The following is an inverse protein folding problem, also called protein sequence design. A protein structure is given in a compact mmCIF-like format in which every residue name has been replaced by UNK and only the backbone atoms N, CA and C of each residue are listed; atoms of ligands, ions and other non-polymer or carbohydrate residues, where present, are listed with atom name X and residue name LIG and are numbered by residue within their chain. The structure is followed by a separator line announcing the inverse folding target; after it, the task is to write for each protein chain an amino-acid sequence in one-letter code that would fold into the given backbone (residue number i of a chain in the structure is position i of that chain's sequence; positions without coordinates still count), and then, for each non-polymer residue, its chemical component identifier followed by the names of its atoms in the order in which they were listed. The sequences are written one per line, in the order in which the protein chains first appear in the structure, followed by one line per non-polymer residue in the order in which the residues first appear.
data_IF_734537125575
#
_entry.id   IF_734537125575
#
_cell.length_a   1.000
_cell.length_b   1.000
_cell.length_c   1.000
_cell.angle_alpha   90.00
_cell.angle_beta   90.00
_cell.angle_gamma   90.00
#
_symmetry.space_group_name_H-M   'P 1'
#
loop_
_entity.id
_entity.type
_entity.pdbx_description
1 polymer ?
#
# COMPACT_ATOMS: atom_id res chain seq x y z
N UNK A 1 10.76 -1.46 11.42
CA UNK A 1 9.40 -1.40 10.91
C UNK A 1 8.55 -2.56 10.65
N UNK A 2 7.70 -2.74 10.75
CA UNK A 2 6.67 -3.98 11.14
C UNK A 2 5.49 -3.55 10.19
N UNK A 3 5.96 -4.43 9.21
CA UNK A 3 4.68 -4.23 8.18
C UNK A 3 3.17 -5.30 8.46
N UNK A 4 2.01 -4.84 8.26
CA UNK A 4 0.73 -5.64 8.84
C UNK A 4 0.27 -5.53 7.54
N UNK A 5 -0.16 -6.73 6.61
CA UNK A 5 -1.01 -7.46 5.88
C UNK A 5 -2.57 -7.19 6.44
N UNK A 6 -3.40 -6.33 5.93
CA UNK A 6 -5.22 -6.63 5.78
C UNK A 6 -5.40 -8.17 5.45
N UNK A 7 -6.66 -8.72 5.72
CA UNK A 7 -7.11 -10.23 5.29
C UNK A 7 -7.76 -9.45 3.70
N UNK A 8 -8.25 -8.45 3.26
CA UNK A 8 -8.22 -7.77 2.55
C UNK A 8 -7.22 -7.93 1.18
N UNK A 9 -5.86 -6.86 1.64
CA UNK A 9 -4.88 -7.05 0.93
C UNK A 9 -4.52 -8.83 0.63
N UNK A 10 -4.55 -9.52 1.15
CA UNK A 10 -4.15 -10.57 0.90
C UNK A 10 -5.18 -11.76 0.09
N UNK A 11 -6.65 -11.15 -0.42
CA UNK A 11 -7.50 -11.44 -1.42
C UNK A 11 -6.51 -11.01 -2.49
N UNK A 12 -6.88 -9.49 -2.09
CA UNK A 12 -6.35 -8.88 -3.94
C UNK A 12 -4.89 -9.36 -4.36
N UNK A 13 -3.93 -9.44 -3.14
CA UNK A 13 -2.51 -10.53 -3.92
C UNK A 13 -2.79 -11.18 -4.51
N UNK A 14 -3.56 -12.51 -4.05
CA UNK A 14 -4.04 -13.68 -4.95
C UNK A 14 -4.65 -13.48 -6.58
N UNK A 15 -5.50 -12.24 -6.14
CA UNK A 15 -6.09 -12.32 -7.56
C UNK A 15 -5.23 -11.22 -8.53
N UNK A 16 -4.59 -10.73 -8.06
CA UNK A 16 -3.37 -9.79 -8.91
C UNK A 16 -2.41 -10.84 -9.23
N UNK A 17 -1.89 -11.70 -8.68
CA UNK A 17 -1.44 -13.34 -8.69
C UNK A 17 -1.44 -13.78 -10.15
N UNK A 18 -3.01 -13.91 -9.88
CA UNK A 18 -3.71 -14.92 -11.07
C UNK A 18 -3.96 -14.04 -12.13
N UNK A 19 -3.99 -12.87 -12.12
CA UNK A 19 -4.04 -11.83 -13.46
C UNK A 19 -2.76 -11.76 -13.94
N UNK A 20 -1.38 -12.52 -13.69
CA UNK A 20 -0.22 -11.92 -14.48
C UNK A 20 0.40 -10.67 -14.33
N UNK A 21 -0.43 -9.83 -13.17
CA UNK A 21 0.53 -8.33 -13.13
C UNK A 21 1.63 -9.18 -12.42
N UNK A 22 2.54 -7.29 -12.78
CA UNK A 22 3.78 -7.15 -12.46
C UNK A 22 4.06 -6.95 -10.71
N UNK A 23 4.45 -8.39 -9.80
CA UNK A 23 3.95 -8.13 -8.60
C UNK A 23 5.91 -7.89 -8.38
N UNK A 24 6.41 -8.05 -8.84
CA UNK A 24 8.02 -7.28 -8.70
C UNK A 24 7.71 -5.52 -8.50
N UNK A 25 6.69 -4.41 -9.01
CA UNK A 25 6.74 -3.04 -8.77
C UNK A 25 5.62 -2.85 -7.43
N UNK A 26 4.74 -4.11 -6.89
CA UNK A 26 3.93 -4.00 -5.67
C UNK A 26 5.70 -4.09 -4.64
N UNK A 27 6.32 -5.01 -4.90
CA UNK A 27 7.42 -5.21 -3.73
C UNK A 27 8.05 -3.81 -3.48
N UNK A 28 8.33 -3.26 -4.71
CA UNK A 28 9.26 -2.26 -4.97
C UNK A 28 8.98 -1.10 -3.94
N UNK A 29 7.73 -0.95 -4.25
CA UNK A 29 6.67 0.11 -3.55
C UNK A 29 6.68 -0.34 -2.16
N UNK A 30 6.50 -1.44 -1.56
CA UNK A 30 6.55 -1.99 -0.52
C UNK A 30 8.07 -1.23 0.09
N UNK A 31 9.05 -2.05 -0.88
CA UNK A 31 9.78 -1.79 -0.10
C UNK A 31 10.76 -0.44 0.26
N UNK A 32 10.24 0.39 -0.95
CA UNK A 32 10.42 2.28 -0.74
C UNK A 32 9.71 2.62 0.61
N UNK A 33 8.41 2.17 0.84
CA UNK A 33 7.47 2.55 1.98
C UNK A 33 8.11 2.15 2.64
N UNK A 34 8.86 1.14 3.18
CA UNK A 34 9.22 0.32 4.71
C UNK A 34 10.65 0.94 5.01
N UNK A 35 11.01 1.65 3.85
CA UNK A 35 12.59 2.76 3.53
C UNK A 35 12.46 4.11 4.40
N UNK A 36 11.09 4.10 4.24
CA UNK A 36 10.61 6.11 4.73
C UNK A 36 11.38 6.58 3.28
N UNK A 37 11.16 6.00 2.31
CA UNK A 37 12.35 6.82 1.11
C UNK A 37 10.89 7.64 0.37
N UNK A 38 10.95 8.63 0.24
CA UNK A 38 9.88 9.61 -0.68
C UNK A 38 9.55 9.13 -1.63
N UNK A 39 8.35 8.87 -1.58
CA UNK A 39 7.95 8.09 -3.02
C UNK A 39 7.70 9.18 -4.06
N UNK A 40 8.64 8.57 -5.05
CA UNK A 40 8.37 9.59 -6.55
C UNK A 40 7.01 10.14 -7.15
N UNK A 41 6.92 11.39 -7.19
CA UNK A 41 5.69 12.35 -7.19
C UNK A 41 4.45 11.08 -8.27
N UNK A 42 5.42 10.26 -9.37
CA UNK A 42 5.02 9.31 -9.99
C UNK A 42 4.10 8.08 -9.75
N UNK A 43 3.98 7.96 -7.87
CA UNK A 43 3.02 7.38 -7.60
C UNK A 43 1.79 8.24 -7.32
N UNK A 44 1.44 9.36 -7.41
CA UNK A 44 0.44 10.05 -7.47
C UNK A 44 -0.03 10.10 -5.45
N UNK A 45 0.86 9.99 -4.84
CA UNK A 45 0.39 9.40 -3.74
C UNK A 45 -0.57 10.55 -2.60
N UNK A 46 -1.77 10.24 -2.77
CA UNK A 46 -2.78 11.38 -2.40
C UNK A 46 -3.27 10.68 -0.66
N UNK A 47 -3.57 11.40 0.10
CA UNK A 47 -4.33 11.26 1.41
C UNK A 47 -5.50 11.49 0.91
N UNK A 48 -6.28 10.31 1.60
CA UNK A 48 -7.66 9.79 1.31
C UNK A 48 -8.65 10.55 2.36
N UNK A 49 -9.43 11.41 1.98
CA UNK A 49 -10.35 12.37 2.74
C UNK A 49 -11.64 11.39 3.29
N UNK A 50 -12.33 12.12 4.78
CA UNK A 50 -13.14 11.42 5.34
C UNK A 50 -13.03 10.35 6.49
N UNK A 51 -13.00 8.98 6.28
CA UNK A 51 -13.20 8.11 7.01
C UNK A 51 -12.29 7.67 6.91
N UNK A 52 -11.09 7.76 5.98
CA UNK A 52 -10.09 7.18 5.46
C UNK A 52 -8.78 7.78 5.51
N UNK A 53 -9.53 9.60 6.21
CA UNK A 53 -7.91 10.38 6.45
C UNK A 53 -6.58 10.03 6.87
N UNK A 54 -6.50 8.75 7.74
CA UNK A 54 -4.82 8.27 7.87
C UNK A 54 -4.45 7.27 6.54
N UNK A 55 -5.75 7.16 5.66
CA UNK A 55 -5.03 6.39 4.54
C UNK A 55 -4.46 6.90 3.32
N UNK A 56 -3.39 6.54 2.97
CA UNK A 56 -2.82 6.92 1.67
C UNK A 56 -3.40 6.03 0.74
N UNK A 57 -3.85 6.79 -0.67
CA UNK A 57 -3.17 5.62 -2.36
C UNK A 57 -2.07 5.97 -2.57
N UNK A 58 -1.39 4.79 -3.25
CA UNK A 58 -0.23 5.18 -3.77
C UNK A 58 -0.31 4.63 -5.46
N UNK A 59 -1.06 4.94 -6.35
CA UNK A 59 -0.84 4.39 -7.83
C UNK A 59 0.44 3.80 -8.30
N UNK A 60 0.34 2.42 -8.30
CA UNK A 60 1.54 1.79 -9.07
C UNK A 60 1.73 1.91 -10.50
N UNK A 61 0.03 1.50 -10.71
CA UNK A 61 -0.41 1.59 -12.03
C UNK A 61 -1.71 2.42 -12.86
N UNK A 62 -2.47 2.62 -13.79
CA UNK A 62 -3.22 3.52 -13.84
C UNK A 62 -4.68 2.80 -13.52
N UNK A 63 -4.55 1.31 -13.48
CA UNK A 63 -5.28 0.38 -12.93
C UNK A 63 -4.93 -0.33 -11.73
N UNK A 64 -4.03 -0.03 -11.25
CA UNK A 64 -3.08 -0.60 -9.63
C UNK A 64 -3.08 0.17 -9.04
N UNK A 65 -3.46 0.25 -7.64
CA UNK A 65 -3.30 1.53 -6.78
C UNK A 65 -2.93 0.35 -5.37
N UNK A 66 -2.34 1.07 -4.31
CA UNK A 66 -2.14 0.40 -3.17
C UNK A 66 -2.37 1.19 -1.94
N UNK A 67 -2.90 0.67 -1.65
CA UNK A 67 -4.05 2.07 0.19
C UNK A 67 -3.36 1.07 1.09
N UNK A 68 -2.24 2.40 2.38
CA UNK A 68 -1.59 1.89 2.77
C UNK A 68 -1.81 2.75 4.05
N UNK A 69 -1.55 2.97 5.08
CA UNK A 69 -1.35 3.84 6.36
C UNK A 69 -0.27 3.52 6.95
N UNK A 70 0.35 4.59 7.38
CA UNK A 70 1.85 4.52 8.65
C UNK A 70 0.81 4.80 9.85
N UNK A 71 0.85 3.95 10.67
CA UNK A 71 0.54 3.76 11.97
C UNK A 71 1.98 4.31 12.51
N UNK A 72 1.90 5.38 13.65
CA UNK A 72 3.13 5.17 14.39
C UNK A 72 2.80 4.15 15.92
N UNK A 73 1.50 4.02 16.13
CA UNK A 73 1.79 2.99 16.75
C UNK A 73 0.96 1.64 16.72
N UNK A 74 1.60 0.53 17.86
CA UNK A 74 1.84 -0.38 17.27
C UNK A 74 0.14 -0.90 18.48
N UNK A 75 -0.59 -0.42 18.47
CA UNK A 75 -1.99 -0.16 18.73
C UNK A 75 -2.63 -2.45 18.70
N UNK A 76 -2.38 -2.75 19.48
CA UNK A 76 -3.01 -4.29 20.36
C UNK A 76 -4.64 -3.46 20.00
N UNK A 77 -5.04 -4.16 19.08
CA UNK A 77 -6.61 -4.17 19.27
C UNK A 77 -6.95 -5.83 19.46
N UNK A 78 -7.67 -6.03 20.37
CA UNK A 78 -8.31 -6.82 20.64
C UNK A 78 -8.67 -7.69 20.23
#
# INVERSE_FOLDING_TARGET
MKIHYTTQFKKDYKRIKKQNKDLSKLRTVIEKLSSKHILEQSYRDHPLSGKWKDHRDCHIEPDWLLIYRITSECERTK
#
